data_IF_117854872977
#
_entry.id   IF_117854872977
#
_cell.length_a   1.000
_cell.length_b   1.000
_cell.length_c   1.000
_cell.angle_alpha   90.00
_cell.angle_beta   90.00
_cell.angle_gamma   90.00
#
_symmetry.space_group_name_H-M   'P 1'
#
loop_
_entity.id
_entity.type
_entity.pdbx_description
1 polymer ?
#
# COMPACT_ATOMS: atom_id res chain seq x y z
N UNK A 1 35.92 30.62 10.32
CA UNK A 1 36.55 31.60 9.26
C UNK A 1 35.48 31.44 7.80
N UNK A 2 35.09 33.18 7.40
CA UNK A 2 34.56 32.63 5.50
C UNK A 2 34.84 32.39 5.12
N UNK A 3 33.94 31.50 4.29
CA UNK A 3 33.98 30.66 3.11
C UNK A 3 34.71 31.83 2.00
N UNK A 4 34.56 32.99 2.52
CA UNK A 4 34.54 33.80 0.55
C UNK A 4 36.20 34.19 0.77
N UNK A 5 36.93 33.86 1.73
CA UNK A 5 38.38 34.15 2.21
C UNK A 5 39.43 32.61 1.56
N UNK A 6 38.83 31.77 1.27
CA UNK A 6 39.23 30.73 0.59
C UNK A 6 39.30 30.65 -0.77
N UNK A 7 38.23 31.33 -2.00
CA UNK A 7 38.33 31.26 -3.21
C UNK A 7 39.15 31.93 -3.79
N UNK A 8 40.47 31.29 -4.21
CA UNK A 8 41.88 32.14 -4.06
C UNK A 8 41.72 31.38 -5.62
N UNK A 9 41.69 30.63 -6.29
CA UNK A 9 41.88 30.23 -7.70
C UNK A 9 40.35 29.35 -8.03
N UNK A 10 40.28 29.13 -9.15
CA UNK A 10 38.88 29.06 -10.33
C UNK A 10 38.25 28.02 -9.62
N UNK A 11 38.77 26.63 -9.07
CA UNK A 11 38.49 25.49 -8.23
C UNK A 11 37.76 25.80 -7.37
N UNK A 12 38.27 26.68 -6.33
CA UNK A 12 37.99 27.15 -5.01
C UNK A 12 36.89 27.93 -5.69
N UNK A 13 36.79 28.74 -6.38
CA UNK A 13 35.55 29.97 -6.99
C UNK A 13 34.46 29.04 -7.25
N UNK A 14 34.57 28.01 -8.35
CA UNK A 14 33.49 27.05 -9.12
C UNK A 14 32.84 26.16 -7.52
N UNK A 15 33.15 25.55 -6.53
CA UNK A 15 33.44 25.82 -5.46
C UNK A 15 31.88 26.01 -4.65
N UNK A 16 32.73 27.67 -4.13
CA UNK A 16 32.08 28.11 -3.64
C UNK A 16 30.46 28.84 -4.41
N UNK A 17 30.62 28.49 -6.09
CA UNK A 17 29.57 28.39 -6.56
C UNK A 17 28.31 27.79 -6.23
N UNK A 18 29.14 26.74 -6.11
CA UNK A 18 28.14 25.54 -5.96
C UNK A 18 27.43 25.36 -4.90
N UNK A 19 27.87 26.07 -3.43
CA UNK A 19 27.75 26.68 -1.73
C UNK A 19 26.85 27.15 -2.24
N UNK A 20 26.34 28.37 -3.03
CA UNK A 20 25.98 29.11 -3.09
C UNK A 20 24.46 28.60 -4.20
N UNK A 21 24.74 27.58 -4.76
CA UNK A 21 23.29 26.95 -5.50
C UNK A 21 23.01 26.10 -4.28
N UNK A 22 23.29 25.51 -3.38
CA UNK A 22 23.09 24.38 -2.54
C UNK A 22 22.14 25.43 -1.69
N UNK A 23 22.63 26.63 -1.16
CA UNK A 23 21.76 27.54 -0.06
C UNK A 23 20.58 28.21 -0.65
N UNK A 24 20.91 28.42 -2.36
CA UNK A 24 19.57 28.80 -2.72
C UNK A 24 18.36 28.05 -3.10
N UNK A 25 19.06 26.41 -2.92
CA UNK A 25 18.03 25.46 -3.54
C UNK A 25 17.45 24.94 -1.63
N UNK A 26 18.16 25.30 -0.70
CA UNK A 26 17.85 25.09 0.33
C UNK A 26 16.46 26.13 0.62
N UNK A 27 17.17 27.06 0.81
CA UNK A 27 15.75 28.23 0.71
C UNK A 27 14.68 28.21 0.27
N UNK A 28 14.44 27.66 -1.03
CA UNK A 28 13.25 28.00 -1.91
C UNK A 28 12.58 26.43 -2.45
N UNK A 29 13.08 25.51 -1.47
CA UNK A 29 12.70 24.20 -2.48
C UNK A 29 11.28 23.92 -1.42
N UNK A 30 10.24 23.88 -1.99
CA UNK A 30 8.60 23.50 -1.81
C UNK A 30 8.47 22.08 -1.27
N UNK A 31 8.72 21.12 -1.71
CA UNK A 31 8.39 20.01 -1.68
C UNK A 31 8.22 19.81 -0.45
N UNK A 32 7.29 19.14 -0.16
CA UNK A 32 6.73 18.50 1.31
C UNK A 32 7.43 17.84 2.00
N UNK A 33 7.82 16.85 0.83
CA UNK A 33 8.79 15.85 1.46
C UNK A 33 9.86 15.57 1.65
N UNK A 34 10.55 16.16 0.91
CA UNK A 34 12.51 17.05 1.34
C UNK A 34 11.91 17.78 2.58
N UNK A 35 10.89 19.45 2.87
CA UNK A 35 10.55 19.49 3.75
C UNK A 35 10.58 19.06 5.33
N UNK A 36 9.75 17.99 5.13
CA UNK A 36 9.89 16.99 6.08
C UNK A 36 11.20 16.41 6.76
N UNK A 37 11.89 16.11 6.39
CA UNK A 37 12.86 14.82 6.52
C UNK A 37 14.34 16.28 6.46
N UNK A 38 14.41 17.48 5.55
CA UNK A 38 15.35 18.48 5.57
C UNK A 38 15.05 19.50 6.49
N UNK A 39 14.39 19.62 7.83
CA UNK A 39 13.85 20.45 8.33
C UNK A 39 14.99 21.04 8.78
N UNK A 40 15.55 20.65 9.57
CA UNK A 40 16.30 20.87 10.60
C UNK A 40 17.78 22.37 9.51
N UNK A 41 18.52 21.36 8.92
CA UNK A 41 19.24 21.92 7.79
C UNK A 41 18.70 23.30 7.00
N UNK A 42 17.39 22.92 6.78
CA UNK A 42 16.20 24.26 5.94
C UNK A 42 16.09 25.27 6.61
N UNK A 43 16.00 25.36 8.14
CA UNK A 43 15.36 26.06 9.06
C UNK A 43 17.23 27.08 9.73
N UNK A 44 18.39 26.18 9.77
CA UNK A 44 19.37 26.60 10.34
C UNK A 44 19.64 27.74 9.02
N UNK A 45 19.92 26.74 7.64
CA UNK A 45 20.06 28.19 6.62
C UNK A 45 19.26 28.90 6.50
N UNK A 46 18.09 29.33 6.52
CA UNK A 46 17.34 30.22 6.67
C UNK A 46 17.51 30.89 7.66
N UNK A 47 17.79 30.79 8.67
CA UNK A 47 18.21 31.49 9.77
C UNK A 47 19.42 32.30 9.67
N UNK A 48 20.45 31.64 9.34
CA UNK A 48 21.77 32.47 8.61
C UNK A 48 21.62 33.49 7.99
N UNK A 49 21.17 32.62 6.75
CA UNK A 49 20.77 33.90 5.59
C UNK A 49 20.03 34.73 5.38
N UNK A 50 19.37 35.02 6.55
CA UNK A 50 17.93 35.76 6.88
C UNK A 50 18.01 37.15 6.23
N UNK A 51 17.72 37.75 5.32
CA UNK A 51 17.74 39.16 4.29
C UNK A 51 19.33 39.35 3.80
N UNK A 52 19.91 37.89 3.50
CA UNK A 52 21.30 38.37 3.27
C UNK A 52 20.92 38.22 1.67
N UNK A 53 21.51 38.74 0.54
CA UNK A 53 21.61 38.71 -0.53
C UNK A 53 22.13 37.54 -1.09
N UNK A 54 21.91 36.56 -2.14
CA UNK A 54 22.61 35.58 -2.66
C UNK A 54 24.52 35.78 -2.90
N UNK A 55 24.87 37.02 -3.00
CA UNK A 55 26.15 37.46 -3.30
C UNK A 55 26.71 37.30 -1.96
N UNK A 56 26.86 37.89 -1.01
CA UNK A 56 26.96 37.59 0.58
C UNK A 56 26.93 36.16 1.05
N UNK A 57 26.35 35.31 0.24
CA UNK A 57 25.90 33.95 0.88
C UNK A 57 27.71 33.36 1.60
N UNK A 58 28.32 33.60 1.24
CA UNK A 58 29.94 32.89 1.36
C UNK A 58 30.75 34.09 2.52
N UNK A 59 30.32 35.04 2.75
CA UNK A 59 30.50 35.84 3.51
C UNK A 59 30.28 35.42 5.31
N UNK A 60 28.97 34.82 5.45
CA UNK A 60 28.10 34.78 6.11
C UNK A 60 28.25 33.07 6.70
N UNK A 61 28.55 32.54 5.55
CA UNK A 61 28.81 30.72 5.95
C UNK A 61 30.28 30.83 6.60
N UNK A 62 30.47 30.17 7.27
CA UNK A 62 31.85 29.56 8.51
C UNK A 62 31.70 27.88 7.90
N UNK A 63 33.01 27.63 8.03
CA UNK A 63 33.21 26.12 8.07
C UNK A 63 32.50 25.13 8.79
N UNK A 64 32.30 25.42 9.92
CA UNK A 64 31.57 24.71 10.71
C UNK A 64 29.94 24.59 10.62
N UNK A 65 29.38 25.38 9.79
CA UNK A 65 27.93 25.63 9.75
C UNK A 65 27.56 24.59 8.52
N UNK A 66 28.82 24.87 7.08
CA UNK A 66 28.74 24.21 6.18
C UNK A 66 28.83 22.74 6.06
N UNK A 67 29.80 22.43 7.03
CA UNK A 67 30.01 20.87 7.45
C UNK A 67 28.31 20.13 8.00
N UNK A 68 28.15 21.16 9.17
CA UNK A 68 27.16 20.61 9.86
C UNK A 68 25.54 20.57 8.71
N UNK A 69 25.66 21.68 7.74
CA UNK A 69 24.83 21.58 6.82
C UNK A 69 25.04 19.95 5.85
N UNK A 70 25.74 19.87 5.46
CA UNK A 70 26.85 18.69 4.71
C UNK A 70 26.28 17.12 5.58
N UNK A 71 26.36 17.38 6.62
CA UNK A 71 26.08 16.19 7.44
C UNK A 71 24.69 15.69 7.52
N UNK A 72 23.71 17.05 7.79
CA UNK A 72 22.39 16.65 7.75
C UNK A 72 21.39 16.61 6.74
N UNK A 73 22.01 17.10 5.87
CA UNK A 73 21.26 16.88 4.03
C UNK A 73 21.71 15.31 3.95
N UNK A 74 22.57 15.10 3.86
CA UNK A 74 23.19 13.73 3.98
C UNK A 74 22.71 12.33 4.75
N UNK A 75 22.26 12.82 6.52
CA UNK A 75 21.23 12.06 6.78
C UNK A 75 20.12 12.12 6.34
N UNK A 76 19.52 13.18 5.92
CA UNK A 76 18.02 13.30 5.55
C UNK A 76 18.04 12.23 4.52
N UNK A 77 19.24 12.39 3.30
CA UNK A 77 19.03 11.29 2.23
C UNK A 77 18.98 9.87 2.55
N UNK A 78 19.94 9.77 3.43
CA UNK A 78 19.37 7.74 4.27
C UNK A 78 17.95 7.73 4.67
N UNK A 79 17.73 8.44 5.36
CA UNK A 79 16.53 8.40 5.70
C UNK A 79 15.44 8.63 5.24
N UNK A 80 15.00 9.16 3.73
CA UNK A 80 14.74 8.73 2.70
C UNK A 80 14.96 7.69 1.79
N UNK A 81 15.82 7.39 1.37
CA UNK A 81 16.42 6.11 0.97
C UNK A 81 15.61 5.00 1.63
N UNK A 82 16.29 4.59 3.06
CA UNK A 82 15.21 4.12 3.63
C UNK A 82 14.07 3.75 3.35
N UNK A 83 13.07 4.94 3.63
CA UNK A 83 11.60 4.55 3.47
C UNK A 83 11.49 4.40 1.94
N UNK A 84 12.00 4.99 0.70
CA UNK A 84 11.97 4.22 -0.09
C UNK A 84 11.64 2.80 -0.52
N UNK A 85 13.03 2.44 0.40
CA UNK A 85 13.12 0.78 0.01
C UNK A 85 12.07 -0.06 0.97
N UNK A 86 11.68 0.38 1.77
CA UNK A 86 10.59 0.16 2.79
C UNK A 86 9.11 0.41 1.73
N UNK A 87 8.61 1.43 1.31
CA UNK A 87 7.50 1.61 0.21
C UNK A 87 7.61 0.51 -0.73
N UNK A 88 9.05 0.11 -1.47
CA UNK A 88 9.41 -1.01 -2.31
C UNK A 88 8.82 -2.48 -2.08
N UNK A 89 9.73 -2.36 -0.66
CA UNK A 89 8.57 -3.49 -0.24
C UNK A 89 7.35 -4.13 0.23
N UNK A 90 6.62 -2.81 0.67
CA UNK A 90 5.08 -2.75 0.90
C UNK A 90 4.51 -3.24 -0.47
N UNK A 91 4.75 -2.34 -1.40
CA UNK A 91 4.51 -2.84 -2.79
C UNK A 91 4.55 -3.54 -3.85
N UNK A 92 6.17 -4.38 -3.23
CA UNK A 92 5.76 -5.98 -3.86
C UNK A 92 4.83 -6.72 -3.38
N UNK A 93 4.19 -6.50 -2.13
CA UNK A 93 3.80 -7.85 -1.43
C UNK A 93 2.37 -7.25 -1.79
N UNK A 94 1.57 -5.93 -2.04
CA UNK A 94 0.52 -5.52 -3.05
C UNK A 94 -0.21 -5.82 -4.02
N UNK A 95 0.80 -6.22 -5.09
CA UNK A 95 0.54 -6.91 -6.14
C UNK A 95 -0.74 -6.72 -6.94
N UNK A 96 -0.96 -5.05 -7.29
CA UNK A 96 -2.14 -4.56 -8.09
C UNK A 96 -2.84 -5.60 -9.05
N UNK A 97 -2.00 -6.20 -9.98
CA UNK A 97 -2.46 -7.60 -10.99
C UNK A 97 -3.24 -8.70 -10.03
N UNK A 98 -2.67 -9.38 -9.05
CA UNK A 98 -3.36 -10.03 -7.87
C UNK A 98 -4.10 -9.60 -7.71
N UNK A 99 -4.46 -8.58 -6.89
CA UNK A 99 -5.93 -7.70 -5.89
C UNK A 99 -6.55 -7.22 -7.07
N UNK A 100 -6.45 -6.89 -8.38
CA UNK A 100 -7.97 -6.60 -9.12
C UNK A 100 -8.42 -7.98 -10.04
N UNK A 101 -7.44 -9.29 -10.14
CA UNK A 101 -8.09 -10.96 -10.43
C UNK A 101 -8.72 -11.07 -8.95
N UNK A 102 -8.59 -11.32 -7.97
CA UNK A 102 -9.51 -11.48 -6.42
C UNK A 102 -10.32 -10.63 -6.72
N UNK A 103 -10.42 -9.41 -6.94
CA UNK A 103 -11.88 -8.65 -6.89
C UNK A 103 -12.84 -8.94 -8.00
N UNK A 104 -12.15 -8.72 -9.22
CA UNK A 104 -13.06 -9.58 -10.36
C UNK A 104 -13.69 -11.58 -9.97
N UNK A 105 -13.02 -11.88 -9.82
CA UNK A 105 -13.48 -13.39 -9.31
C UNK A 105 -14.42 -13.27 -8.31
N UNK A 106 -14.55 -12.41 -7.02
CA UNK A 106 -15.23 -12.17 -5.92
C UNK A 106 -16.71 -11.54 -6.67
N UNK A 107 -16.90 -10.40 -7.46
CA UNK A 107 -17.71 -10.04 -8.23
C UNK A 107 -18.15 -11.39 -8.98
N UNK A 108 -17.95 -11.91 -10.06
CA UNK A 108 -17.98 -13.45 -10.35
C UNK A 108 -18.97 -14.51 -9.73
N UNK A 109 -18.96 -14.33 -8.42
CA UNK A 109 -19.56 -15.49 -7.09
C UNK A 109 -20.38 -14.64 -6.81
N UNK A 110 -20.09 -13.52 -6.68
CA UNK A 110 -21.68 -12.45 -6.22
C UNK A 110 -22.50 -12.79 -7.49
N UNK A 111 -22.13 -12.19 -8.94
CA UNK A 111 -23.56 -12.46 -9.61
C UNK A 111 -23.87 -14.18 -10.13
N UNK A 112 -23.31 -15.27 -9.95
CA UNK A 112 -23.21 -16.22 -9.45
C UNK A 112 -24.46 -16.98 -8.57
N UNK A 113 -24.19 -15.98 -7.24
CA UNK A 113 -25.11 -16.51 -6.51
C UNK A 113 -26.66 -15.58 -6.73
N UNK A 114 -26.24 -14.23 -6.80
CA UNK A 114 -27.58 -13.54 -7.57
C UNK A 114 -28.42 -14.00 -8.73
N UNK A 115 -27.46 -15.29 -9.83
CA UNK A 115 -28.54 -15.89 -10.73
C UNK A 115 -29.02 -17.29 -9.88
N UNK A 116 -28.58 -17.87 -9.46
CA UNK A 116 -28.76 -18.74 -8.14
C UNK A 116 -29.61 -18.50 -7.51
N UNK A 117 -30.12 -17.71 -6.44
CA UNK A 117 -31.32 -17.23 -6.03
C UNK A 117 -32.64 -16.34 -6.52
N UNK A 118 -31.86 -16.04 -7.66
CA UNK A 118 -33.18 -16.08 -8.77
C UNK A 118 -33.88 -16.89 -9.32
N UNK A 119 -32.86 -17.77 -9.34
CA UNK A 119 -33.26 -19.30 -9.80
C UNK A 119 -34.26 -20.01 -8.90
N UNK A 120 -33.82 -19.90 -7.54
CA UNK A 120 -34.64 -20.92 -6.60
C UNK A 120 -35.39 -19.99 -6.03
N UNK A 121 -35.80 -18.82 -6.25
CA UNK A 121 -37.04 -17.83 -6.17
C UNK A 121 -37.79 -18.39 -7.01
N UNK A 122 -37.53 -18.21 -8.20
CA UNK A 122 -38.57 -19.17 -9.09
C UNK A 122 -39.00 -20.44 -9.25
N UNK A 123 -38.45 -21.26 -8.64
CA UNK A 123 -38.79 -21.99 -8.50
C UNK A 123 -39.18 -23.00 -7.08
N UNK A 124 -39.09 -21.80 -6.34
CA UNK A 124 -40.34 -21.21 -5.03
C UNK A 124 -41.76 -20.96 -5.40
N UNK A 125 -41.80 -19.88 -6.31
CA UNK A 125 -43.05 -19.85 -6.87
C UNK A 125 -43.67 -20.49 -7.37
N UNK A 126 -43.24 -21.51 -8.49
CA UNK A 126 -43.62 -22.50 -9.35
C UNK A 126 -44.06 -23.67 -8.46
N UNK A 127 -43.52 -23.83 -7.11
CA UNK A 127 -43.77 -25.07 -6.56
C UNK A 127 -44.87 -24.54 -5.25
N UNK A 128 -44.84 -23.22 -5.14
CA UNK A 128 -45.84 -22.78 -4.34
C UNK A 128 -47.23 -22.67 -5.18
N UNK A 129 -47.26 -21.86 -6.58
CA UNK A 129 -48.39 -22.18 -7.62
C UNK A 129 -48.92 -23.40 -8.04
N UNK A 130 -48.21 -24.57 -8.46
CA UNK A 130 -48.42 -25.66 -9.22
C UNK A 130 -48.51 -26.31 -8.23
N UNK A 131 -47.64 -27.18 -7.04
CA UNK A 131 -47.40 -28.36 -6.38
C UNK A 131 -48.62 -28.03 -5.14
N UNK A 132 -48.80 -26.97 -4.53
CA UNK A 132 -49.55 -26.26 -3.65
C UNK A 132 -50.56 -27.42 -3.09
N UNK A 133 -51.23 -28.16 -1.63
CA UNK A 133 -51.65 -29.09 -1.53
C UNK A 133 -52.92 -28.29 -1.76
N UNK A 134 -54.09 -29.03 -2.15
CA UNK A 134 -55.47 -28.16 -2.22
C UNK A 134 -56.49 -28.61 -0.97
N UNK A 135 -57.13 -27.58 -1.17
CA UNK A 135 -58.20 -27.47 0.04
C UNK A 135 -58.47 -28.63 1.38
N UNK A 136 -58.70 -29.96 0.24
CA UNK A 136 -59.01 -30.75 0.89
C UNK A 136 -57.44 -31.40 1.64
N UNK A 137 -56.89 -32.24 0.86
CA UNK A 137 -55.63 -32.25 1.95
C UNK A 137 -55.27 -31.12 2.86
N UNK A 138 -55.23 -30.35 2.63
CA UNK A 138 -54.83 -29.68 3.54
C UNK A 138 -55.63 -29.56 4.66
N UNK A 139 -57.37 -29.53 4.48
CA UNK A 139 -58.15 -29.32 5.84
C UNK A 139 -58.05 -31.13 6.19
N UNK A 140 -57.98 -32.14 5.69
CA UNK A 140 -57.46 -33.20 6.22
C UNK A 140 -56.13 -33.58 7.28
N UNK A 141 -55.23 -33.03 6.57
CA UNK A 141 -53.98 -32.65 7.24
C UNK A 141 -53.67 -32.42 8.60
N UNK A 142 -54.32 -31.21 8.57
CA UNK A 142 -54.42 -30.40 9.94
C UNK A 142 -54.19 -31.21 11.41
N UNK A 143 -53.28 -31.08 11.88
CA UNK A 143 -52.78 -31.64 13.38
C UNK A 143 -53.54 -31.18 14.43
N UNK A 144 -54.41 -29.87 14.42
CA UNK A 144 -55.24 -29.62 15.42
C UNK A 144 -56.70 -29.06 14.98
N UNK A 145 -57.35 -30.21 14.66
CA UNK A 145 -58.99 -30.15 14.44
C UNK A 145 -59.63 -29.69 15.51
N UNK A 146 -60.29 -28.35 15.64
CA UNK A 146 -61.69 -28.50 16.16
C UNK A 146 -62.56 -29.35 16.40
N UNK A 147 -62.99 -29.27 17.60
CA UNK A 147 -64.36 -30.27 17.79
C UNK A 147 -65.38 -30.80 16.56
N UNK A 148 -65.77 -29.43 15.91
CA UNK A 148 -66.67 -30.12 14.81
C UNK A 148 -66.05 -31.27 13.73
N UNK A 149 -64.45 -30.15 13.59
CA UNK A 149 -63.59 -31.06 12.23
C UNK A 149 -63.25 -32.65 12.99
N UNK A 150 -63.23 -32.34 13.53
CA UNK A 150 -62.68 -33.65 14.45
C UNK A 150 -64.11 -34.95 14.38
N UNK A 151 -65.71 -34.50 14.40
CA UNK A 151 -66.18 -35.62 14.38
C UNK A 151 -66.30 -36.05 12.91
N UNK A 152 -65.94 -35.22 12.07
CA UNK A 152 -66.23 -35.43 10.42
C UNK A 152 -65.12 -36.28 10.29
N UNK A 153 -63.97 -35.77 10.85
CA UNK A 153 -62.59 -36.48 10.73
C UNK A 153 -62.58 -38.14 11.40
N UNK A 154 -63.70 -38.33 12.35
CA UNK A 154 -63.91 -40.03 12.56
C UNK A 154 -64.25 -40.90 11.69
N UNK A 155 -64.99 -40.04 10.69
CA UNK A 155 -66.18 -40.61 9.83
C UNK A 155 -64.72 -41.64 8.06
N UNK A 156 -63.78 -40.56 8.57
CA UNK A 156 -62.51 -40.73 7.64
C UNK A 156 -61.56 -41.69 7.67
N UNK A 157 -61.28 -42.59 6.72
CA UNK A 157 -60.12 -44.04 7.36
C UNK A 157 -58.93 -43.32 7.48
N UNK A 158 -58.51 -43.42 8.43
CA UNK A 158 -56.70 -42.46 9.10
C UNK A 158 -55.54 -42.51 7.61
N UNK A 159 -55.97 -43.53 6.68
CA UNK A 159 -55.18 -43.77 5.75
C UNK A 159 -54.79 -42.91 5.04
N UNK A 160 -56.06 -42.02 4.85
CA UNK A 160 -56.20 -40.92 3.95
C UNK A 160 -56.05 -39.79 4.71
N UNK A 161 -56.28 -39.50 5.78
CA UNK A 161 -55.56 -38.29 6.54
C UNK A 161 -53.75 -38.14 6.56
N UNK A 162 -53.30 -39.52 6.51
CA UNK A 162 -51.90 -39.87 7.10
C UNK A 162 -51.20 -39.29 5.59
N UNK A 163 -51.94 -39.91 4.38
CA UNK A 163 -51.40 -39.17 2.88
C UNK A 163 -51.66 -37.98 2.66
N UNK A 164 -52.60 -37.27 3.01
CA UNK A 164 -52.85 -36.06 3.26
C UNK A 164 -52.05 -35.40 4.37
N UNK A 165 -51.36 -35.59 5.40
CA UNK A 165 -50.40 -35.29 5.80
C UNK A 165 -48.80 -35.67 5.41
N UNK A 166 -48.84 -36.54 4.67
CA UNK A 166 -47.18 -36.96 4.12
C UNK A 166 -47.39 -36.10 2.69
N UNK A 167 -48.64 -35.67 2.28
CA UNK A 167 -48.44 -34.57 1.16
C UNK A 167 -47.89 -33.22 1.49
N UNK A 168 -48.89 -32.91 2.47
CA UNK A 168 -48.33 -31.51 2.66
C UNK A 168 -47.13 -31.17 3.75
N UNK A 169 -46.36 -32.34 4.16
CA UNK A 169 -45.33 -32.14 5.33
C UNK A 169 -44.48 -32.27 4.00
N UNK A 170 -44.92 -32.91 2.93
CA UNK A 170 -43.69 -33.36 1.88
C UNK A 170 -43.39 -31.80 1.08
N UNK A 171 -44.48 -30.87 0.82
CA UNK A 171 -44.50 -29.54 -0.16
C UNK A 171 -43.81 -28.31 1.12
N UNK A 172 -44.23 -28.64 2.43
CA UNK A 172 -43.58 -27.61 3.15
C UNK A 172 -42.29 -27.95 3.42
N UNK A 173 -41.52 -29.17 3.82
CA UNK A 173 -40.22 -29.37 4.26
C UNK A 173 -39.51 -29.03 2.36
N UNK A 174 -40.19 -29.25 1.03
CA UNK A 174 -39.15 -28.81 0.13
C UNK A 174 -39.44 -27.17 0.37
N UNK A 175 -40.45 -26.39 0.35
CA UNK A 175 -40.27 -25.20 0.23
C UNK A 175 -39.18 -24.56 1.47
N UNK A 176 -38.93 -25.31 2.53
CA UNK A 176 -38.36 -25.17 3.85
C UNK A 176 -36.83 -25.48 3.63
N UNK A 177 -36.37 -26.09 2.44
CA UNK A 177 -34.68 -26.11 2.03
C UNK A 177 -34.69 -25.18 1.49
N UNK A 178 -35.58 -25.25 0.29
CA UNK A 178 -35.42 -23.79 -0.68
C UNK A 178 -35.26 -22.97 -0.21
N UNK A 179 -35.81 -22.30 1.14
CA UNK A 179 -35.54 -21.00 1.74
C UNK A 179 -34.46 -20.89 2.38
N UNK A 180 -34.11 -22.13 3.23
CA UNK A 180 -32.42 -22.35 3.84
C UNK A 180 -31.88 -22.42 2.90
N UNK A 181 -31.89 -22.93 1.53
CA UNK A 181 -30.35 -22.68 0.31
C UNK A 181 -30.33 -20.59 -0.14
N UNK A 182 -31.45 -19.97 0.09
CA UNK A 182 -31.65 -19.28 -0.85
C UNK A 182 -31.15 -18.04 0.69
N UNK A 183 -31.22 -18.19 1.77
CA UNK A 183 -30.70 -17.38 2.68
C UNK A 183 -29.04 -17.81 3.24
N UNK A 184 -28.82 -18.69 3.03
CA UNK A 184 -27.12 -19.07 2.43
C UNK A 184 -26.70 -18.53 1.64
N UNK A 185 -27.00 -18.33 0.46
CA UNK A 185 -26.80 -17.28 -0.87
C UNK A 185 -26.62 -16.70 -0.78
N UNK A 186 -27.55 -15.68 0.19
CA UNK A 186 -27.56 -14.34 0.91
C UNK A 186 -26.37 -14.04 1.99
N UNK A 187 -26.42 -14.76 3.18
CA UNK A 187 -25.81 -14.66 3.68
C UNK A 187 -23.91 -14.70 2.73
N UNK A 188 -23.66 -15.68 2.15
CA UNK A 188 -22.38 -15.70 1.34
C UNK A 188 -22.22 -14.30 0.45
N UNK A 189 -23.36 -13.65 -0.42
CA UNK A 189 -23.62 -12.58 -1.52
C UNK A 189 -22.81 -11.33 -0.05
N UNK A 190 -23.58 -11.28 1.04
CA UNK A 190 -23.39 -10.50 1.94
C UNK A 190 -21.43 -10.25 2.40
N UNK A 191 -20.93 -11.48 2.56
CA UNK A 191 -19.79 -11.49 3.29
C UNK A 191 -18.73 -11.66 1.66
N UNK A 192 -18.90 -11.93 1.00
CA UNK A 192 -18.31 -11.35 -0.74
C UNK A 192 -18.54 -9.90 -0.72
N UNK A 193 -19.74 -8.99 -0.71
CA UNK A 193 -19.48 -7.87 -1.04
C UNK A 193 -18.55 -7.17 0.05
N UNK A 194 -18.43 -7.51 1.54
CA UNK A 194 -17.54 -7.24 2.31
C UNK A 194 -16.04 -7.07 1.58
N UNK A 195 -16.19 -8.47 0.88
CA UNK A 195 -14.56 -8.75 0.52
C UNK A 195 -13.70 -7.91 -0.69
N UNK A 196 -15.48 -7.78 -1.57
CA UNK A 196 -14.83 -6.21 -2.75
C UNK A 196 -14.72 -5.24 -2.24
N UNK A 197 -15.20 -4.68 -0.91
CA UNK A 197 -14.80 -3.64 -0.40
C UNK A 197 -13.76 -3.29 -0.15
N UNK A 198 -12.76 -4.77 0.74
CA UNK A 198 -11.65 -4.91 1.23
C UNK A 198 -10.59 -4.84 0.37
N UNK A 199 -10.83 -5.42 -1.21
CA UNK A 199 -9.93 -5.39 -2.40
C UNK A 199 -10.13 -4.03 -3.00
N UNK A 200 -11.64 -3.24 -2.88
CA UNK A 200 -10.99 -2.29 -3.41
C UNK A 200 -10.32 -1.06 -2.60
N UNK A 201 -10.08 -1.49 -1.12
CA UNK A 201 -9.27 -0.46 -0.04
C UNK A 201 -7.97 -0.66 -0.86
N UNK A 202 -7.64 -2.05 -0.24
CA UNK A 202 -6.19 -2.34 -0.53
C UNK A 202 -6.09 -1.91 -2.31
N UNK A 203 -6.45 -1.84 -3.15
CA UNK A 203 -5.77 -1.12 -4.72
C UNK A 203 -5.90 0.21 -4.54
N UNK A 204 -6.78 1.37 -3.49
CA UNK A 204 -6.47 1.97 -3.39
C UNK A 204 -5.44 2.44 -2.57
N UNK A 205 -5.33 2.11 -1.39
CA UNK A 205 -4.20 2.32 -0.91
C UNK A 205 -2.90 2.06 -1.81
N UNK A 206 -2.80 0.66 -2.43
CA UNK A 206 -1.63 0.59 -3.17
C UNK A 206 -1.25 1.93 -4.09
N UNK A 207 -2.56 2.11 -5.09
CA UNK A 207 -2.17 3.38 -5.37
C UNK A 207 -1.42 4.86 -5.34
N UNK A 208 -1.81 5.02 -3.50
CA UNK A 208 -1.72 6.14 -2.83
C UNK A 208 -0.10 5.60 -2.61
N UNK A 209 0.39 4.14 -2.12
CA UNK A 209 1.26 3.91 -2.13
C UNK A 209 2.52 4.42 -3.31
N UNK A 210 2.11 3.92 -4.26
CA UNK A 210 3.19 4.06 -5.73
C UNK A 210 3.19 5.06 -6.00
N UNK A 211 2.13 6.20 -5.57
CA UNK A 211 2.30 7.44 -6.41
C UNK A 211 3.07 8.10 -5.43
N UNK A 212 3.45 7.85 -4.46
CA UNK A 212 3.97 8.47 -3.12
C UNK A 212 5.25 7.68 -3.24
N UNK A 213 5.58 6.89 -3.55
CA UNK A 213 6.76 5.93 -4.04
C UNK A 213 7.72 7.08 -5.22
N UNK A 214 7.24 7.02 -6.32
CA UNK A 214 7.40 7.98 -7.55
C UNK A 214 8.16 9.29 -6.65
N UNK A 215 6.75 10.40 -5.93
CA UNK A 215 7.16 11.40 -5.87
C UNK A 215 8.69 11.31 -4.86
N UNK A 216 8.80 10.28 -3.96
CA UNK A 216 9.67 10.41 -2.69
C UNK A 216 10.77 9.90 -3.72
N UNK A 217 10.93 9.42 -4.71
CA UNK A 217 12.10 9.02 -5.45
C UNK A 217 12.72 10.32 -6.61
N UNK A 218 11.98 11.15 -6.86
CA UNK A 218 12.27 11.71 -7.16
C UNK A 218 13.04 13.04 -6.59
N UNK A 219 12.09 13.46 -5.69
CA UNK A 219 12.41 14.17 -4.38
C UNK A 219 13.84 13.53 -3.55
N UNK A 220 14.03 12.28 -3.81
CA UNK A 220 15.28 11.67 -3.52
C UNK A 220 16.08 11.93 -4.14
N UNK A 221 16.10 11.82 -5.83
CA UNK A 221 17.14 12.12 -6.54
C UNK A 221 17.53 14.04 -6.96
N UNK A 222 16.99 14.59 -6.09
CA UNK A 222 17.03 16.33 -6.71
C UNK A 222 17.82 16.66 -5.03
N UNK A 223 17.51 15.96 -4.04
CA UNK A 223 18.46 16.25 -3.12
C UNK A 223 19.65 15.74 -2.92
N UNK A 224 19.90 14.28 -3.55
CA UNK A 224 20.50 13.51 -3.99
C UNK A 224 22.12 14.09 -4.34
N UNK A 225 21.42 14.69 -5.67
CA UNK A 225 22.62 15.89 -6.61
C UNK A 225 23.03 17.19 -5.82
N UNK A 226 21.98 17.57 -4.64
CA UNK A 226 22.41 18.89 -4.39
C UNK A 226 23.42 18.30 -2.87
N UNK A 227 23.09 17.29 -2.34
CA UNK A 227 24.13 17.12 -1.24
C UNK A 227 25.40 16.65 -2.02
N UNK A 228 25.19 15.62 -3.79
CA UNK A 228 26.67 15.29 -3.87
C UNK A 228 27.44 16.61 -4.32
N UNK A 229 27.02 18.09 -4.93
CA UNK A 229 27.20 19.05 -5.40
C UNK A 229 28.05 19.65 -3.91
N UNK A 230 27.35 19.90 -2.69
CA UNK A 230 27.90 20.42 -1.47
C UNK A 230 29.15 19.50 -1.02
N UNK A 231 28.90 17.94 -1.16
CA UNK A 231 30.17 17.36 -0.95
C UNK A 231 31.65 17.46 -1.70
N UNK A 232 31.40 17.71 -3.28
CA UNK A 232 32.14 18.30 -3.91
C UNK A 232 32.71 19.04 -3.57
N UNK A 233 31.87 20.69 -3.29
CA UNK A 233 32.44 21.94 -3.31
C UNK A 233 33.47 21.66 -2.02
N UNK A 234 32.34 21.17 -0.34
CA UNK A 234 32.99 20.99 1.10
C UNK A 234 34.61 20.29 0.53
N UNK A 235 34.69 19.21 -0.53
CA UNK A 235 36.35 18.61 -0.47
C UNK A 235 37.42 19.57 -1.18
N UNK A 236 36.44 20.32 -1.49
CA UNK A 236 37.69 21.35 -2.83
C UNK A 236 37.70 22.61 -1.12
N UNK A 237 37.32 22.99 -0.80
CA UNK A 237 37.63 24.25 -0.21
C UNK A 237 37.97 24.00 1.22
N UNK A 238 37.20 22.38 2.02
CA UNK A 238 37.99 22.21 3.18
C UNK A 238 38.60 20.79 3.06
N UNK A 239 39.56 20.60 2.37
CA UNK A 239 40.45 19.39 1.93
C UNK A 239 41.16 19.07 3.07
N UNK A 240 40.28 17.91 4.00
CA UNK A 240 40.24 17.39 5.30
C UNK A 240 41.88 16.40 4.79
N UNK A 241 42.72 16.78 5.61
CA UNK A 241 43.97 15.93 5.38
C UNK A 241 43.62 14.65 5.76
N UNK A 242 43.85 13.62 4.64
CA UNK A 242 43.61 12.55 4.72
C UNK A 242 44.87 11.74 5.61
N UNK A 243 45.59 12.43 6.69
CA UNK A 243 46.80 12.58 7.04
C UNK A 243 46.66 12.72 8.74
N UNK A 244 46.26 11.23 9.01
CA UNK A 244 46.07 10.70 10.41
C UNK A 244 45.63 9.37 11.19
N UNK A 245 46.11 8.53 10.27
CA UNK A 245 46.03 7.06 10.16
C UNK A 245 47.16 5.82 10.08
N UNK A 246 47.98 6.56 9.25
CA UNK A 246 49.36 5.97 9.35
C UNK A 246 50.08 6.28 10.28
N UNK A 247 50.02 5.66 11.25
CA UNK A 247 51.03 5.69 12.54
C UNK A 247 50.24 5.18 13.31
N UNK A 248 50.49 3.84 13.00
CA UNK A 248 50.77 2.76 14.26
C UNK A 248 50.16 1.00 13.36
N UNK A 249 51.23 0.56 12.61
CA UNK A 249 51.16 -1.18 12.89
C UNK A 249 52.47 -1.42 11.67
N UNK A 250 53.71 -1.02 12.29
CA UNK A 250 54.41 -1.67 11.49
C UNK A 250 54.92 -2.64 12.60
N UNK A 251 54.70 -4.03 12.97
CA UNK A 251 55.35 -5.26 13.16
C UNK A 251 54.65 -6.28 13.01
N UNK A 252 55.05 -7.32 12.28
CA UNK A 252 55.45 -8.64 11.45
C UNK A 252 54.80 -9.19 12.24
N UNK A 253 53.89 -10.18 11.25
CA UNK A 253 53.66 -12.00 11.83
C UNK A 253 53.21 -12.49 10.50
N UNK A 254 53.50 -12.95 9.38
CA UNK A 254 53.39 -13.97 9.05
C UNK A 254 52.16 -15.05 9.24
N UNK A 255 51.45 -15.16 8.04
CA UNK A 255 50.91 -16.39 7.30
C UNK A 255 49.56 -16.57 6.50
N UNK A 256 49.64 -17.02 5.37
CA UNK A 256 49.33 -17.58 4.90
C UNK A 256 47.33 -17.50 4.56
N UNK A 257 47.02 -17.18 2.86
CA UNK A 257 45.76 -18.27 2.49
C UNK A 257 44.65 -17.84 2.92
N UNK A 258 43.85 -17.66 2.10
CA UNK A 258 42.82 -17.89 1.24
C UNK A 258 42.62 -16.62 0.01
N UNK A 259 42.22 -17.51 -0.73
CA UNK A 259 41.68 -17.09 -2.26
C UNK A 259 40.11 -17.16 -2.55
N UNK A 260 39.74 -16.28 -3.09
CA UNK A 260 38.55 -15.98 -4.43
C UNK A 260 38.10 -14.90 -4.15
N UNK A 261 38.36 -14.19 -5.41
CA UNK A 261 37.36 -12.96 -5.67
C UNK A 261 36.01 -14.01 -5.83
N UNK A 262 34.85 -12.64 -5.60
CA UNK A 262 33.78 -13.22 -7.13
C UNK A 262 32.79 -11.63 -7.08
N UNK A 263 32.86 -11.15 -8.27
CA UNK A 263 32.06 -10.45 -8.61
C UNK A 263 30.46 -10.74 -8.54
N UNK A 264 29.42 -9.98 -8.20
CA UNK A 264 28.57 -9.97 -9.25
C UNK A 264 27.87 -8.26 -9.50
N UNK A 265 27.85 -7.78 -10.29
CA UNK A 265 27.40 -7.29 -12.21
C UNK A 265 26.03 -6.30 -11.46
N UNK A 266 26.22 -5.58 -11.67
CA UNK A 266 25.55 -4.54 -12.31
C UNK A 266 24.31 -5.32 -12.80
N UNK A 267 22.83 -4.91 -11.97
CA UNK A 267 21.42 -5.03 -12.90
C UNK A 267 20.93 -3.94 -12.67
N UNK A 268 20.90 -2.86 -13.31
CA UNK A 268 19.84 -1.79 -12.85
C UNK A 268 18.96 -2.15 -14.65
N UNK A 269 17.91 -2.85 -13.92
CA UNK A 269 16.87 -3.03 -14.42
C UNK A 269 15.93 -1.56 -14.27
N UNK A 270 15.92 -1.12 -15.14
CA UNK A 270 15.42 0.66 -15.41
C UNK A 270 13.96 -0.45 -15.77
N UNK A 271 12.62 -0.21 -15.37
CA UNK A 271 11.06 -0.88 -15.48
C UNK A 271 10.76 0.26 -16.29
N UNK A 272 10.66 0.47 -17.53
CA UNK A 272 10.23 1.50 -18.53
C UNK A 272 8.57 0.79 -18.22
N UNK A 273 8.17 1.86 -17.56
CA UNK A 273 6.66 1.41 -18.05
C UNK A 273 6.22 2.35 -18.92
N UNK A 274 5.66 1.43 -20.28
CA UNK A 274 5.28 2.08 -21.29
C UNK A 274 3.53 1.94 -21.10
N UNK A 275 2.52 3.56 -21.53
CA UNK A 275 1.62 3.37 -21.24
C UNK A 275 0.87 2.55 -22.58
N UNK A 276 -0.07 1.50 -22.87
CA UNK A 276 -1.60 1.11 -23.78
C UNK A 276 -2.36 1.94 -23.61
#
# INVERSE_FOLDING_TARGET
MPIEDKMVDEDTKSAGAKIVKVAKWCLTVDDLDIKKYCKTALDQLSSLLSGAKAEDYLKILEEEELLALGNQLEESLSQISTKVTKMKKDLVVLQEAELEKKRANVIKEKETNDRAITDIRTRCNYISQNEQPTFWPSYLADNNPGFFKSIILFFIPQSFIDDAKESCNKFDEKLRVLEKEIRTLEEKKERLAGDVYNYECQIVSEKKLADGLSLLQESKTSLGKTVNDLKAAINILLPQNESEENEFAETNDDQNDDDLTANPEDDDEIFVFEPK
#
